data_IF_353165845112
#
_entry.id   IF_353165845112
#
_cell.length_a   1.000
_cell.length_b   1.000
_cell.length_c   1.000
_cell.angle_alpha   90.00
_cell.angle_beta   90.00
_cell.angle_gamma   90.00
#
_symmetry.space_group_name_H-M   'P 1'
#
loop_
_entity.id
_entity.type
_entity.pdbx_description
1 polymer ?
#
# COMPACT_ATOMS: atom_id res chain seq x y z
N UNK A 1 -13.55 1.73 -7.83
CA UNK A 1 -12.43 3.25 -7.42
C UNK A 1 -11.82 2.89 -8.68
N UNK A 2 -12.35 3.24 -9.81
CA UNK A 2 -11.02 3.66 -10.78
C UNK A 2 -10.28 4.89 -10.32
N UNK A 3 -9.14 4.88 -9.69
CA UNK A 3 -8.43 6.27 -9.63
C UNK A 3 -8.21 6.71 -10.75
N UNK A 4 -8.47 8.20 -10.72
CA UNK A 4 -8.01 8.66 -12.10
C UNK A 4 -6.63 8.37 -12.77
N UNK A 5 -6.20 8.32 -13.94
CA UNK A 5 -5.26 7.83 -14.56
C UNK A 5 -3.84 9.05 -14.12
N UNK A 6 -4.54 9.78 -13.70
CA UNK A 6 -3.16 10.45 -12.52
C UNK A 6 -2.93 10.12 -11.24
N UNK A 7 -3.71 9.61 -10.76
CA UNK A 7 -3.61 8.96 -9.17
C UNK A 7 -3.16 8.05 -9.08
N UNK A 8 -3.77 7.46 -9.94
CA UNK A 8 -2.82 6.27 -10.36
C UNK A 8 -0.92 5.69 -10.66
N UNK A 9 -1.15 7.06 -11.97
CA UNK A 9 0.28 6.91 -11.79
C UNK A 9 1.01 7.47 -10.78
N UNK A 10 0.93 8.62 -10.28
CA UNK A 10 1.32 9.04 -8.82
C UNK A 10 1.49 8.13 -7.55
N UNK A 11 0.51 6.99 -7.71
CA UNK A 11 0.83 5.96 -6.64
C UNK A 11 1.68 5.02 -7.24
N UNK A 12 1.76 4.91 -8.65
CA UNK A 12 2.63 3.89 -9.13
C UNK A 12 4.05 4.63 -8.94
N UNK A 13 4.63 5.81 -9.18
CA UNK A 13 5.69 6.64 -9.07
C UNK A 13 6.46 6.67 -8.18
N UNK A 14 5.19 7.06 -7.02
CA UNK A 14 5.66 6.67 -5.16
C UNK A 14 6.14 5.23 -5.08
N UNK A 15 5.33 4.62 -5.31
CA UNK A 15 6.01 3.25 -4.91
C UNK A 15 6.56 2.82 -5.87
N UNK A 16 7.28 3.37 -6.71
CA UNK A 16 8.94 3.06 -7.52
C UNK A 16 9.84 3.89 -6.78
N UNK A 17 9.53 5.13 -6.32
CA UNK A 17 10.57 5.67 -5.43
C UNK A 17 10.69 5.53 -4.13
N UNK A 18 9.64 4.61 -3.65
CA UNK A 18 9.57 4.32 -2.54
C UNK A 18 10.53 2.80 -1.94
N UNK A 19 10.33 2.38 -2.89
CA UNK A 19 11.35 0.88 -3.29
C UNK A 19 12.66 1.34 -3.97
N UNK A 20 12.98 1.94 -4.36
CA UNK A 20 14.45 3.02 -4.69
C UNK A 20 14.77 3.16 -3.15
N UNK A 21 14.37 4.16 -2.44
CA UNK A 21 14.33 4.60 -0.76
C UNK A 21 15.00 3.60 -0.23
N UNK A 22 14.25 2.64 -0.07
CA UNK A 22 14.43 1.62 0.82
C UNK A 22 15.86 0.32 0.38
N UNK A 23 16.33 0.54 -1.07
CA UNK A 23 17.15 -0.13 -1.70
C UNK A 23 17.02 -1.19 -1.33
N UNK A 24 15.55 -2.07 -1.99
CA UNK A 24 15.10 -2.90 -1.55
C UNK A 24 15.95 -3.87 -2.26
N UNK A 25 16.82 -5.34 -2.04
CA UNK A 25 17.08 -6.11 -3.17
C UNK A 25 15.87 -7.00 -3.88
N UNK A 26 16.71 -7.02 -4.77
CA UNK A 26 15.29 -7.93 -6.42
C UNK A 26 14.04 -9.04 -5.52
N UNK A 27 15.14 -9.79 -4.54
CA UNK A 27 13.59 -10.57 -3.98
C UNK A 27 12.72 -9.94 -2.70
N UNK A 28 13.45 -9.10 -2.19
CA UNK A 28 12.52 -7.87 -1.24
C UNK A 28 11.42 -7.26 -2.12
N UNK A 29 11.72 -7.17 -3.54
CA UNK A 29 11.14 -6.28 -4.45
C UNK A 29 9.78 -7.17 -4.91
N UNK A 30 10.27 -8.41 -5.32
CA UNK A 30 9.39 -9.58 -5.38
C UNK A 30 8.25 -10.04 -4.49
N UNK A 31 8.74 -9.95 -3.14
CA UNK A 31 8.04 -10.20 -2.27
C UNK A 31 7.06 -9.38 -1.88
N UNK A 32 7.94 -8.11 -1.76
CA UNK A 32 6.81 -6.60 -2.16
C UNK A 32 5.34 -6.30 -3.27
N UNK A 33 5.85 -6.68 -4.45
CA UNK A 33 4.95 -7.23 -5.50
C UNK A 33 4.06 -8.42 -5.56
N UNK A 34 4.19 -9.38 -4.65
CA UNK A 34 3.18 -10.20 -4.37
C UNK A 34 2.45 -9.88 -3.21
N UNK A 35 3.18 -9.01 -2.25
CA UNK A 35 2.28 -8.62 -1.16
C UNK A 35 0.87 -7.33 -1.67
N UNK A 36 1.67 -6.84 -2.58
CA UNK A 36 0.22 -5.55 -3.08
C UNK A 36 -1.02 -6.33 -3.96
N UNK A 37 -0.17 -7.04 -4.78
CA UNK A 37 -0.55 -7.89 -6.36
C UNK A 37 -2.05 -8.20 -5.09
N UNK A 38 -1.54 -8.79 -3.79
CA UNK A 38 -2.33 -9.93 -2.93
C UNK A 38 -3.39 -9.02 -2.46
N UNK A 39 -3.00 -7.79 -1.79
CA UNK A 39 -3.94 -6.86 -1.35
C UNK A 39 -4.84 -6.09 -2.41
N UNK A 40 -4.39 -5.95 -3.72
CA UNK A 40 -5.13 -5.64 -4.49
C UNK A 40 -6.47 -6.70 -5.05
N UNK A 41 -6.26 -8.21 -5.30
CA UNK A 41 -7.09 -9.10 -5.44
C UNK A 41 -7.94 -8.75 -4.16
N UNK A 42 -7.56 -8.88 -3.16
CA UNK A 42 -8.43 -9.13 -2.26
C UNK A 42 -10.00 -7.77 -1.99
N UNK A 43 -9.05 -6.49 -2.28
CA UNK A 43 -10.15 -5.29 -2.61
C UNK A 43 -11.10 -5.69 -3.48
N UNK A 44 -10.72 -6.40 -4.54
CA UNK A 44 -11.60 -6.40 -6.02
C UNK A 44 -12.65 -7.47 -5.78
N UNK A 45 -11.85 -8.87 -4.85
CA UNK A 45 -13.09 -9.70 -4.43
C UNK A 45 -13.92 -8.68 -3.55
N UNK A 46 -13.65 -8.00 -2.89
CA UNK A 46 -14.24 -7.01 -1.81
C UNK A 46 -16.12 -6.55 -2.70
N UNK A 47 -14.94 -5.59 -3.58
CA UNK A 47 -16.03 -4.85 -4.47
C UNK A 47 -16.59 -5.70 -5.49
N UNK A 48 -16.43 -6.90 -5.64
CA UNK A 48 -17.44 -7.98 -6.38
C UNK A 48 -18.03 -8.58 -5.80
N UNK A 49 -18.32 -8.61 -4.51
CA UNK A 49 -19.36 -9.17 -3.71
C UNK A 49 -19.97 -8.33 -2.86
N UNK A 50 -19.65 -6.90 -2.86
CA UNK A 50 -20.57 -5.75 -2.37
C UNK A 50 -20.61 -4.73 -3.38
N UNK A 51 -21.43 -4.91 -4.39
CA UNK A 51 -22.09 -4.11 -5.43
C UNK A 51 -22.29 -2.70 -5.19
N UNK A 52 -23.12 -2.77 -3.87
CA UNK A 52 -23.59 -1.41 -3.14
C UNK A 52 -22.38 -0.53 -2.34
N UNK A 53 -21.18 -1.24 -2.76
CA UNK A 53 -20.16 -0.63 -1.19
C UNK A 53 -19.58 0.78 -1.34
N UNK A 54 -20.25 1.39 -0.33
CA UNK A 54 -19.92 2.75 -0.49
C UNK A 54 -18.20 3.12 -0.36
N UNK A 55 -17.84 4.28 -0.39
CA UNK A 55 -16.25 4.78 -0.78
C UNK A 55 -15.98 5.15 0.64
N UNK A 56 -17.13 4.85 2.14
CA UNK A 56 -16.33 4.96 3.32
C UNK A 56 -16.40 3.70 3.91
N UNK A 57 -16.80 2.54 3.12
CA UNK A 57 -17.15 1.37 3.46
C UNK A 57 -15.44 0.96 2.83
N UNK A 58 -15.50 1.27 1.45
CA UNK A 58 -13.90 1.02 0.79
C UNK A 58 -13.03 1.06 1.97
N UNK A 59 -13.00 2.70 2.18
CA UNK A 59 -11.93 2.81 3.47
C UNK A 59 -11.80 2.02 4.64
N UNK A 60 -12.88 1.73 5.10
CA UNK A 60 -12.96 1.19 6.35
C UNK A 60 -12.43 -0.15 5.86
N UNK A 61 -12.72 -0.74 5.25
CA UNK A 61 -11.85 -1.87 4.98
C UNK A 61 -10.53 -1.49 4.52
N UNK A 62 -9.91 -0.98 3.78
CA UNK A 62 -8.74 -0.45 3.45
C UNK A 62 -8.23 -0.53 4.70
N UNK A 63 -8.79 0.63 5.71
CA UNK A 63 -7.40 0.60 7.09
C UNK A 63 -7.46 -0.74 7.66
N UNK A 64 -8.63 -1.61 7.88
CA UNK A 64 -8.36 -2.86 8.28
C UNK A 64 -7.43 -4.03 7.59
N UNK A 65 -7.37 -3.69 6.68
CA UNK A 65 -6.24 -4.32 5.48
C UNK A 65 -5.03 -3.85 5.71
N UNK A 66 -4.37 -2.91 6.31
CA UNK A 66 -3.29 -1.96 6.81
C UNK A 66 -2.25 -2.73 7.18
N UNK A 67 -3.11 -3.36 8.63
CA UNK A 67 -1.76 -3.68 9.04
C UNK A 67 -1.45 -5.11 8.64
N UNK A 68 -2.30 -6.19 8.04
CA UNK A 68 -1.67 -7.52 7.67
C UNK A 68 -0.46 -7.23 6.57
N UNK A 69 -0.95 -6.04 5.53
CA UNK A 69 -0.19 -5.98 4.66
C UNK A 69 1.62 -4.88 5.12
N UNK A 70 1.08 -4.42 5.89
CA UNK A 70 2.20 -3.79 6.88
C UNK A 70 3.27 -5.18 7.34
N UNK A 71 2.25 -6.02 8.39
CA UNK A 71 3.76 -6.79 8.88
C UNK A 71 3.85 -7.60 7.73
N UNK A 72 3.30 -8.24 6.48
CA UNK A 72 4.14 -8.63 5.22
C UNK A 72 5.16 -8.31 5.02
N UNK A 73 4.93 -7.18 4.73
CA UNK A 73 5.96 -5.94 4.42
C UNK A 73 7.36 -5.97 5.29
N UNK A 74 7.12 -5.58 6.67
CA UNK A 74 7.54 -5.14 7.18
C UNK A 74 9.07 -7.01 7.68
N UNK A 75 8.43 -8.01 7.47
CA UNK A 75 9.22 -8.94 7.93
C UNK A 75 10.08 -9.22 7.34
N UNK A 76 9.98 -8.85 5.57
CA UNK A 76 11.47 -8.96 5.59
C UNK A 76 12.55 -7.70 4.98
N UNK A 77 11.99 -7.06 5.85
CA UNK A 77 12.50 -5.54 5.48
C UNK A 77 14.44 -5.68 6.93
N UNK A 78 15.48 -4.84 6.19
CA UNK A 78 16.16 -4.74 7.72
C UNK A 78 16.15 -3.32 8.61
N UNK A 79 16.52 -3.28 9.82
CA UNK A 79 15.88 -2.36 10.82
C UNK A 79 16.03 -0.73 10.49
N UNK A 80 17.10 -0.82 9.14
CA UNK A 80 17.49 0.76 8.20
C UNK A 80 16.27 0.35 7.80
N UNK A 81 15.99 -0.20 7.00
CA UNK A 81 14.86 -0.26 5.70
C UNK A 81 13.15 -0.14 6.08
N UNK A 82 13.41 -0.63 7.94
CA UNK A 82 11.78 -0.86 8.40
C UNK A 82 11.73 1.07 8.97
N UNK A 83 12.82 1.66 9.34
CA UNK A 83 12.78 3.10 9.84
C UNK A 83 12.52 3.92 8.65
N UNK A 84 13.32 3.79 7.35
CA UNK A 84 12.73 4.57 6.19
C UNK A 84 11.20 3.85 5.65
N UNK A 85 10.95 3.11 5.75
CA UNK A 85 9.75 2.64 5.44
C UNK A 85 9.00 3.36 5.97
N UNK A 86 8.99 3.00 7.85
CA UNK A 86 7.92 4.28 8.63
C UNK A 86 8.19 5.25 8.10
N UNK A 87 9.01 6.11 7.71
CA UNK A 87 9.15 7.63 7.32
C UNK A 87 8.24 8.04 6.45
N UNK A 88 8.13 6.99 5.24
CA UNK A 88 7.32 6.97 3.93
C UNK A 88 6.12 7.19 4.47
N UNK A 89 5.27 5.68 5.05
CA UNK A 89 4.22 5.68 5.16
C UNK A 89 3.92 6.68 5.99
N UNK A 90 4.36 7.75 7.09
CA UNK A 90 4.06 8.64 7.56
C UNK A 90 3.85 9.80 6.68
N UNK A 91 4.77 9.82 5.96
CA UNK A 91 4.62 11.35 4.74
C UNK A 91 3.23 10.81 3.68
N UNK A 92 3.06 9.37 3.18
CA UNK A 92 2.16 9.25 2.36
C UNK A 92 0.68 9.67 2.64
N UNK A 93 0.17 9.23 4.69
CA UNK A 93 -0.35 9.44 5.55
C UNK A 93 -0.57 10.93 5.04
N UNK A 94 0.56 11.86 5.62
CA UNK A 94 -0.02 13.18 5.69
C UNK A 94 -0.04 13.58 4.16
N UNK A 95 0.10 13.57 3.38
CA UNK A 95 -0.48 13.82 2.04
C UNK A 95 -1.24 13.62 1.53
N UNK A 96 -1.84 12.38 2.05
CA UNK A 96 -3.61 11.82 1.74
C UNK A 96 -4.51 12.68 2.64
N UNK A 97 -4.05 13.18 3.59
CA UNK A 97 -5.24 14.08 4.32
C UNK A 97 -5.73 12.89 5.74
N UNK A 98 -4.97 11.98 5.86
CA UNK A 98 -5.55 11.11 6.65
C UNK A 98 -4.21 11.25 8.24
N UNK A 99 -3.98 12.87 8.17
CA UNK A 99 -3.67 12.85 9.47
C UNK A 99 -4.75 12.80 10.83
N UNK A 100 -4.18 12.13 12.20
CA UNK A 100 -5.02 12.16 13.16
C UNK A 100 -5.04 13.08 13.58
#
# INVERSE_FOLDING_TARGET
MNLSPEATQAVQSELKRFAADLNLSDDQKTRLKSALENAREKLDEIRKNNPDITKADVIAKLKGARDPLRARVVAFLTPEQLTKWDAEVSKAKAFLGYSV
#
